data_IF_829802183217
#
_entry.id   IF_829802183217
#
_cell.length_a   1.000
_cell.length_b   1.000
_cell.length_c   1.000
_cell.angle_alpha   90.00
_cell.angle_beta   90.00
_cell.angle_gamma   90.00
#
_symmetry.space_group_name_H-M   'P 1'
#
loop_
_entity.id
_entity.type
_entity.pdbx_description
1 polymer ?
#
# COMPACT_ATOMS: atom_id res chain seq x y z
N UNK A 1 10.44 -15.34 -31.77
CA UNK A 1 10.24 -13.91 -31.81
C UNK A 1 9.48 -13.67 -30.86
N UNK A 2 8.59 -14.37 -30.70
CA UNK A 2 7.81 -14.22 -28.95
C UNK A 2 8.47 -14.09 -28.02
N UNK A 3 9.59 -15.37 -28.33
CA UNK A 3 10.10 -15.26 -26.68
C UNK A 3 11.42 -14.39 -26.06
N UNK A 4 11.43 -13.22 -27.20
CA UNK A 4 12.38 -11.91 -26.41
C UNK A 4 10.66 -10.89 -26.09
N UNK A 5 10.04 -10.97 -26.63
CA UNK A 5 9.39 -10.06 -25.55
C UNK A 5 8.36 -10.17 -24.20
N UNK A 6 8.95 -11.54 -23.93
CA UNK A 6 8.39 -12.10 -22.96
C UNK A 6 9.52 -11.67 -21.27
N UNK A 7 10.74 -11.94 -21.96
CA UNK A 7 11.80 -11.33 -21.02
C UNK A 7 12.15 -10.15 -21.08
N UNK A 8 11.38 -9.14 -21.76
CA UNK A 8 11.14 -8.18 -21.49
C UNK A 8 10.14 -7.61 -20.23
N UNK A 9 9.08 -8.51 -19.95
CA UNK A 9 8.07 -8.19 -19.34
C UNK A 9 9.14 -9.08 -17.95
N UNK A 10 9.94 -8.73 -17.61
CA UNK A 10 10.58 -9.30 -16.09
C UNK A 10 9.99 -9.13 -15.12
N UNK A 11 9.49 -9.64 -14.29
CA UNK A 11 8.67 -9.45 -12.90
C UNK A 11 9.51 -8.21 -12.28
N UNK A 12 8.51 -7.00 -11.92
CA UNK A 12 9.48 -6.41 -10.97
C UNK A 12 9.65 -6.87 -9.69
N UNK A 13 10.59 -6.64 -8.79
CA UNK A 13 10.35 -6.88 -7.62
C UNK A 13 9.69 -6.06 -6.97
N UNK A 14 8.86 -6.20 -5.88
CA UNK A 14 8.18 -5.26 -5.08
C UNK A 14 8.93 -4.49 -4.33
N UNK A 15 8.50 -3.09 -4.13
CA UNK A 15 9.11 -2.10 -2.67
C UNK A 15 9.28 -3.41 -1.56
N UNK A 16 7.82 -3.46 -1.45
CA UNK A 16 7.69 -4.01 0.35
C UNK A 16 6.80 -5.00 -0.05
N UNK A 17 7.04 -6.25 0.46
CA UNK A 17 5.92 -7.33 0.89
C UNK A 17 5.63 -7.53 2.00
N UNK A 18 3.59 -7.93 2.51
CA UNK A 18 3.26 -8.11 3.55
C UNK A 18 2.37 -9.75 3.33
N UNK A 19 2.27 -10.32 4.35
CA UNK A 19 1.47 -11.58 3.96
C UNK A 19 0.29 -11.23 5.15
N UNK A 20 -0.95 -12.20 4.81
CA UNK A 20 -2.05 -12.27 5.95
C UNK A 20 -2.69 -13.25 5.47
N UNK A 21 -2.87 -13.83 6.84
CA UNK A 21 -3.46 -14.84 7.21
C UNK A 21 -5.24 -14.59 6.69
N UNK A 22 -6.11 -15.08 5.85
CA UNK A 22 -7.46 -14.99 6.12
C UNK A 22 -8.42 -15.89 6.86
N UNK A 23 -9.06 -15.13 7.65
CA UNK A 23 -9.41 -16.00 8.94
C UNK A 23 -11.49 -15.60 8.64
N UNK A 24 -11.81 -16.25 9.16
CA UNK A 24 -13.50 -16.09 8.87
C UNK A 24 -14.20 -15.16 9.33
N UNK A 25 -13.93 -14.65 10.24
CA UNK A 25 -14.03 -12.71 10.45
C UNK A 25 -13.70 -11.67 9.74
N UNK A 26 -12.84 -12.04 8.75
CA UNK A 26 -12.62 -11.11 7.38
C UNK A 26 -13.56 -11.04 6.39
N UNK A 27 -14.76 -11.93 6.42
CA UNK A 27 -15.41 -12.68 5.67
C UNK A 27 -16.77 -12.01 6.12
N UNK A 28 -17.40 -12.12 5.16
CA UNK A 28 -19.14 -11.77 4.82
C UNK A 28 -19.90 -13.00 4.61
N UNK A 29 -21.31 -12.99 5.07
CA UNK A 29 -22.56 -13.85 4.40
C UNK A 29 -21.95 -14.55 3.32
N UNK A 30 -21.64 -14.24 2.74
CA UNK A 30 -21.28 -14.80 0.34
C UNK A 30 -19.98 -15.63 0.97
N UNK A 31 -19.65 -15.68 1.63
CA UNK A 31 -17.89 -16.29 2.12
C UNK A 31 -17.00 -15.89 1.28
N UNK A 32 -17.23 -14.89 1.10
CA UNK A 32 -15.38 -13.99 0.35
C UNK A 32 -15.21 -13.09 1.61
N UNK A 33 -13.97 -11.95 1.49
CA UNK A 33 -13.93 -11.50 2.02
C UNK A 33 -14.44 -10.14 1.82
N UNK A 34 -15.02 -9.46 2.87
CA UNK A 34 -15.24 -8.27 2.77
C UNK A 34 -14.36 -7.38 2.71
N UNK A 35 -14.58 -6.21 1.64
CA UNK A 35 -14.00 -5.39 0.84
C UNK A 35 -13.36 -4.06 1.52
N UNK A 36 -13.90 -3.74 2.83
CA UNK A 36 -12.93 -2.82 3.80
C UNK A 36 -11.92 -3.64 4.02
N UNK A 37 -11.84 -4.90 4.37
CA UNK A 37 -10.74 -5.19 4.82
C UNK A 37 -9.54 -5.26 4.15
N UNK A 38 -9.53 -5.38 2.71
CA UNK A 38 -8.76 -5.22 1.86
C UNK A 38 -8.11 -3.70 1.97
N UNK A 39 -8.95 -3.21 1.67
CA UNK A 39 -8.68 -1.24 2.10
C UNK A 39 -7.36 -1.31 3.87
N UNK A 40 -8.05 -1.92 4.83
CA UNK A 40 -7.54 -2.11 6.06
C UNK A 40 -5.96 -3.21 5.70
N UNK A 41 -6.02 -4.32 5.13
CA UNK A 41 -4.70 -4.35 4.88
C UNK A 41 -3.94 -4.06 4.10
N UNK A 42 -4.19 -2.72 3.02
CA UNK A 42 -3.48 -2.04 2.17
C UNK A 42 -2.55 -1.32 3.31
N UNK A 43 -3.42 -0.39 3.79
CA UNK A 43 -2.75 0.46 4.87
C UNK A 43 -1.86 0.11 5.71
N UNK A 44 -2.10 -1.52 6.47
CA UNK A 44 -1.06 -1.84 7.09
C UNK A 44 -0.20 -2.43 6.47
N UNK A 45 -0.15 -2.80 5.04
CA UNK A 45 1.03 -2.83 4.51
C UNK A 45 1.72 -1.72 4.25
N UNK A 46 1.25 -0.61 3.96
CA UNK A 46 2.16 0.92 3.91
C UNK A 46 2.66 1.14 4.83
N UNK A 47 2.29 0.85 6.23
CA UNK A 47 2.55 1.02 7.62
C UNK A 47 3.47 0.09 8.37
N UNK A 48 3.70 -1.35 7.45
CA UNK A 48 5.00 -2.28 8.12
C UNK A 48 5.85 -2.08 7.46
N UNK A 49 6.03 -1.22 5.71
CA UNK A 49 6.78 -0.68 4.83
C UNK A 49 7.56 0.30 5.97
N UNK A 50 6.79 1.64 6.45
CA UNK A 50 7.39 2.77 7.28
C UNK A 50 8.44 2.10 8.45
N UNK A 51 7.61 1.38 8.88
CA UNK A 51 8.27 0.26 9.86
C UNK A 51 9.37 -0.24 10.01
N UNK A 52 9.45 -0.93 9.00
CA UNK A 52 10.94 -1.61 8.01
C UNK A 52 11.60 -0.98 7.68
N UNK A 53 11.11 0.28 7.48
CA UNK A 53 12.09 1.18 6.24
C UNK A 53 13.07 2.20 7.30
N UNK A 54 11.80 3.31 7.88
CA UNK A 54 12.48 4.23 8.71
C UNK A 54 11.92 4.59 10.15
N UNK A 55 11.74 2.96 10.91
CA UNK A 55 11.32 3.30 12.18
C UNK A 55 9.76 3.03 12.52
N UNK A 56 9.10 3.36 11.44
CA UNK A 56 7.44 3.48 11.92
C UNK A 56 7.04 4.94 11.40
N UNK A 57 5.50 5.13 11.29
CA UNK A 57 4.72 6.34 11.24
C UNK A 57 5.26 7.53 12.34
N UNK A 58 5.00 6.79 13.53
CA UNK A 58 5.07 7.99 14.64
C UNK A 58 6.82 8.35 15.01
N UNK A 59 7.79 8.00 14.39
CA UNK A 59 9.19 7.97 14.23
C UNK A 59 9.12 9.50 13.47
N UNK A 60 8.91 8.83 11.57
CA UNK A 60 8.55 9.78 10.63
C UNK A 60 8.41 10.83 10.97
N UNK A 61 6.78 10.73 11.45
CA UNK A 61 6.15 12.21 11.77
C UNK A 61 6.75 12.98 13.09
N UNK A 62 7.30 12.73 14.25
CA UNK A 62 8.00 13.09 14.88
C UNK A 62 9.28 13.62 14.33
N UNK A 63 10.30 13.05 13.63
CA UNK A 63 11.61 13.51 12.87
C UNK A 63 10.98 14.75 12.08
N UNK A 64 10.09 14.24 11.09
CA UNK A 64 9.47 15.93 10.40
C UNK A 64 8.74 16.60 10.43
N UNK A 65 8.06 16.80 11.43
CA UNK A 65 7.35 17.35 12.31
C UNK A 65 5.98 17.50 11.62
N UNK A 66 5.74 16.54 11.32
CA UNK A 66 4.14 16.18 10.44
C UNK A 66 3.26 15.28 11.38
N UNK A 67 1.89 15.40 11.46
CA UNK A 67 0.91 14.89 11.75
C UNK A 67 0.46 13.49 10.98
N UNK A 68 0.63 13.37 9.75
CA UNK A 68 0.49 11.88 9.06
C UNK A 68 0.86 11.62 7.59
N UNK A 69 0.67 11.08 7.49
CA UNK A 69 0.72 10.75 5.96
C UNK A 69 -0.39 9.68 5.43
N UNK A 70 -1.54 11.19 5.57
CA UNK A 70 -3.07 10.88 5.22
C UNK A 70 -3.60 10.16 4.26
N UNK A 71 -4.54 9.79 3.93
CA UNK A 71 -5.21 9.20 2.58
C UNK A 71 -5.70 10.57 1.78
N UNK A 72 -5.47 10.27 0.60
CA UNK A 72 -6.11 11.39 -0.14
C UNK A 72 -7.39 11.11 -0.72
N UNK A 73 -6.72 9.61 -1.47
CA UNK A 73 -7.57 8.72 -2.28
C UNK A 73 -7.28 7.55 -2.48
N UNK A 74 -8.27 6.33 -2.06
CA UNK A 74 -8.24 4.86 -2.43
C UNK A 74 -9.41 4.13 -3.12
N UNK A 75 -8.61 3.48 -4.41
CA UNK A 75 -9.26 2.75 -5.05
C UNK A 75 -8.65 1.51 -4.98
N UNK A 76 -9.61 0.35 -5.68
CA UNK A 76 -9.30 -1.34 -5.94
C UNK A 76 -10.10 -1.98 -6.65
N UNK A 77 -8.94 -2.72 -7.82
CA UNK A 77 -9.86 -3.32 -8.80
C UNK A 77 -9.98 -5.08 -8.42
N UNK A 78 -11.21 -5.53 -8.02
CA UNK A 78 -11.11 -7.29 -7.04
C UNK A 78 -11.72 -7.76 -8.52
N UNK A 79 -10.03 -8.79 -8.58
CA UNK A 79 -10.14 -9.63 -10.12
C UNK A 79 -10.77 -11.43 -9.21
N UNK A 80 -10.35 -11.48 -8.17
CA UNK A 80 -11.06 -12.76 -8.28
C UNK A 80 -11.16 -12.66 -6.35
N UNK A 81 -12.06 -14.01 -5.81
CA UNK A 81 -12.47 -13.72 -4.31
C UNK A 81 -11.15 -14.31 -3.40
N UNK A 82 -11.01 -14.03 -2.27
CA UNK A 82 -10.38 -14.05 -1.46
C UNK A 82 -11.12 -15.01 0.02
N UNK A 83 -10.85 -15.95 0.26
CA UNK A 83 -11.91 -17.06 1.23
C UNK A 83 -11.05 -17.24 2.21
N UNK A 84 -11.76 -17.75 3.80
CA UNK A 84 -11.13 -18.08 4.35
C UNK A 84 -10.17 -19.01 4.27
N UNK A 85 -9.05 -19.00 5.15
CA UNK A 85 -8.33 -20.44 4.76
C UNK A 85 -6.92 -20.04 4.08
N UNK A 86 -6.94 -18.71 2.99
CA UNK A 86 -6.33 -18.37 2.12
C UNK A 86 -5.25 -17.39 3.01
N UNK A 87 -3.72 -17.88 2.13
CA UNK A 87 -2.70 -16.20 2.31
C UNK A 87 -2.65 -15.70 1.37
N UNK A 88 -3.24 -14.33 1.80
CA UNK A 88 -2.75 -13.11 1.25
C UNK A 88 -1.74 -12.24 0.69
N UNK A 89 -0.84 -12.43 -0.05
CA UNK A 89 0.84 -11.67 -0.26
C UNK A 89 -0.37 -10.07 -0.86
N UNK A 90 0.20 -9.09 0.14
CA UNK A 90 0.18 -7.87 -0.67
C UNK A 90 1.66 -7.65 -0.88
N UNK A 91 1.40 -6.89 -2.32
CA UNK A 91 2.74 -6.41 -2.49
C UNK A 91 2.63 -4.83 -2.91
N UNK A 92 3.70 -4.21 -1.95
CA UNK A 92 3.89 -2.48 -2.85
C UNK A 92 4.05 -2.51 -4.18
N UNK A 93 4.07 -2.88 -4.89
CA UNK A 93 4.89 -2.79 -6.28
C UNK A 93 5.31 -1.23 -6.64
N UNK A 94 5.08 -0.34 -6.38
CA UNK A 94 5.95 0.83 -6.45
C UNK A 94 5.36 1.91 -5.83
N UNK A 95 5.74 2.51 -5.58
CA UNK A 95 5.88 3.85 -5.24
C UNK A 95 6.23 5.45 -6.44
N UNK A 96 4.94 5.90 -6.33
CA UNK A 96 5.36 7.13 -7.34
C UNK A 96 5.11 8.57 -6.68
N UNK A 97 6.49 9.61 -6.58
CA UNK A 97 6.22 10.89 -5.89
C UNK A 97 5.83 11.85 -7.29
N UNK A 98 5.16 12.89 -6.56
CA UNK A 98 4.53 14.13 -7.00
C UNK A 98 4.91 15.19 -6.64
N UNK A 99 4.23 15.87 -6.84
CA UNK A 99 4.62 17.43 -6.13
C UNK A 99 4.72 17.40 -4.84
N UNK A 100 3.05 17.14 -4.39
CA UNK A 100 2.88 17.40 -2.69
C UNK A 100 2.02 15.80 -2.05
N UNK A 101 2.29 14.78 -3.29
CA UNK A 101 1.18 13.84 -2.92
C UNK A 101 2.50 12.26 -3.23
N UNK A 102 2.21 11.16 -2.89
CA UNK A 102 2.71 10.09 -3.46
C UNK A 102 1.92 9.16 -3.92
N UNK A 103 2.30 7.97 -4.25
CA UNK A 103 0.85 7.33 -5.22
C UNK A 103 1.80 5.99 -4.56
N UNK A 104 0.86 4.68 -4.13
CA UNK A 104 1.36 3.64 -3.57
C UNK A 104 0.35 2.39 -4.47
N UNK A 105 1.29 1.68 -4.89
CA UNK A 105 0.48 0.52 -6.28
C UNK A 105 0.49 -0.38 -5.32
N UNK A 106 -0.68 -1.10 -5.21
CA UNK A 106 -0.64 -2.51 -4.91
C UNK A 106 -1.17 -4.02 -5.37
N UNK A 107 -0.75 -4.85 -5.52
CA UNK A 107 -0.90 -6.16 -6.15
C UNK A 107 -1.32 -7.00 -4.68
N UNK A 108 -2.67 -7.87 -4.75
CA UNK A 108 -2.75 -8.78 -3.35
C UNK A 108 -2.60 -10.38 -4.39
N UNK A 109 -2.14 -11.17 -3.56
CA UNK A 109 -2.15 -12.47 -4.87
C UNK A 109 -2.24 -13.79 -3.64
N UNK A 110 -2.99 -14.86 -4.05
CA UNK A 110 -3.09 -15.87 -3.55
C UNK A 110 -2.36 -16.84 -4.08
N UNK A 111 -1.10 -17.85 -4.28
CA UNK A 111 -0.15 -18.94 -4.81
C UNK A 111 -0.53 -18.47 -6.32
N UNK A 112 0.43 -17.26 -6.07
CA UNK A 112 0.10 -16.61 -7.74
C UNK A 112 -0.66 -16.39 -8.35
N UNK A 113 -2.24 -16.26 -7.64
CA UNK A 113 -3.14 -15.86 -8.20
C UNK A 113 -3.37 -14.47 -8.03
N UNK A 114 -3.64 -13.77 -8.97
CA UNK A 114 -4.36 -12.09 -8.58
C UNK A 114 -5.41 -12.39 -8.44
N UNK A 115 -5.61 -11.29 -6.80
CA UNK A 115 -6.53 -11.50 -5.97
C UNK A 115 -7.29 -9.61 -6.30
N UNK A 116 -6.54 -8.60 -6.70
CA UNK A 116 -6.54 -7.40 -6.84
C UNK A 116 -5.59 -6.64 -6.70
N UNK A 117 -5.56 -5.48 -7.65
CA UNK A 117 -4.67 -4.26 -8.31
C UNK A 117 -5.17 -3.49 -7.13
N UNK A 118 -4.82 -2.23 -6.26
CA UNK A 118 -5.20 -1.06 -5.46
C UNK A 118 -4.16 0.04 -5.59
N UNK A 119 -4.60 1.15 -5.48
CA UNK A 119 -3.88 2.36 -5.61
C UNK A 119 -4.26 3.40 -4.31
N UNK A 120 -3.16 3.82 -3.63
CA UNK A 120 -3.66 4.81 -2.81
C UNK A 120 -3.03 5.77 -3.04
N UNK A 121 -3.31 7.61 -3.18
CA UNK A 121 -2.74 8.34 -2.88
C UNK A 121 -2.56 9.03 -1.36
N UNK A 122 -1.72 9.68 -1.09
CA UNK A 122 -0.79 10.39 -0.24
C UNK A 122 -0.50 11.24 -0.05
N UNK A 123 -0.55 11.94 1.04
CA UNK A 123 0.17 12.88 1.70
C UNK A 123 0.78 13.44 2.78
N UNK A 124 1.94 13.74 2.40
CA UNK A 124 2.81 14.36 4.09
C UNK A 124 1.28 15.52 4.63
N UNK A 125 0.55 15.49 5.46
CA UNK A 125 -0.17 16.40 6.74
C UNK A 125 1.05 17.38 7.40
N UNK A 126 0.77 18.44 7.57
CA UNK A 126 1.64 19.35 8.64
C UNK A 126 0.29 20.09 9.12
N UNK A 127 0.86 20.83 9.70
CA UNK A 127 -0.19 21.52 10.22
C UNK A 127 0.74 22.91 10.19
N UNK A 128 -0.21 23.94 9.63
CA UNK A 128 0.64 25.65 9.04
C UNK A 128 -0.39 26.43 9.11
N UNK A 129 -0.62 27.32 10.54
CA UNK A 129 -0.95 28.49 10.96
C UNK A 129 -2.72 27.58 11.40
N UNK A 130 -2.29 26.82 12.23
CA UNK A 130 -3.62 26.28 12.93
C UNK A 130 -4.69 25.64 11.57
N UNK A 131 -3.70 25.01 10.49
CA UNK A 131 -4.41 24.19 9.33
C UNK A 131 -3.95 23.17 9.02
N UNK A 132 -4.54 21.65 8.44
CA UNK A 132 -3.65 20.94 8.50
C UNK A 132 -4.00 21.18 6.33
N UNK A 133 -2.59 20.93 6.21
CA UNK A 133 -2.05 21.02 4.94
C UNK A 133 -0.92 20.01 4.19
N UNK A 134 -1.31 19.87 2.90
CA UNK A 134 -0.58 18.87 2.79
C UNK A 134 0.95 19.89 2.38
N UNK A 135 1.98 19.18 3.07
CA UNK A 135 3.51 19.52 3.19
C UNK A 135 4.54 19.07 2.25
N UNK A 136 5.48 19.18 2.06
CA UNK A 136 6.43 19.40 0.92
C UNK A 136 7.05 17.58 1.34
N UNK A 137 6.69 17.11 0.30
CA UNK A 137 6.92 15.51 0.20
C UNK A 137 8.45 15.19 0.36
N UNK A 138 9.21 16.17 -0.30
CA UNK A 138 10.51 15.63 -0.82
C UNK A 138 11.44 15.58 1.00
N UNK A 139 11.10 15.49 2.04
CA UNK A 139 11.78 15.09 3.08
C UNK A 139 11.31 13.99 3.39
N UNK A 140 9.86 13.46 3.35
CA UNK A 140 9.40 12.00 3.28
C UNK A 140 9.81 11.39 2.19
N UNK A 141 9.82 11.54 1.10
CA UNK A 141 11.06 10.86 -0.15
C UNK A 141 12.34 10.15 0.29
N UNK A 142 13.26 11.24 0.99
CA UNK A 142 14.32 11.08 1.15
C UNK A 142 14.52 10.34 2.33
N UNK A 143 13.58 10.18 3.59
CA UNK A 143 13.35 9.39 4.65
C UNK A 143 13.26 7.90 4.48
N UNK A 144 12.54 7.77 3.11
CA UNK A 144 12.12 6.25 2.57
C UNK A 144 13.18 5.94 1.40
N UNK A 145 14.10 6.54 1.18
CA UNK A 145 15.14 5.91 -0.15
C UNK A 145 16.53 5.51 0.82
#
# INVERSE_FOLDING_TARGET
MTAVNQLSEAVQTPVFTADYAVSFGDCDPVGIVFYPRIFAWLDRTFHAYLTATAGGHKAICNALNARGTGLMNADCQFRSPLTEGDTLSVDMASLEWRDRAFQVNYEGHVEGRLAFKGTETRALFVEKDGRMTAGDIAPLKAALE
#
